data_IF_077505532303
#
_entry.id   IF_077505532303
#
_cell.length_a   1.000
_cell.length_b   1.000
_cell.length_c   1.000
_cell.angle_alpha   90.00
_cell.angle_beta   90.00
_cell.angle_gamma   90.00
#
_symmetry.space_group_name_H-M   'P 1'
#
loop_
_entity.id
_entity.type
_entity.pdbx_description
1 polymer ?
#
# COMPACT_ATOMS: atom_id res chain seq x y z
N UNK A 1 14.33 -51.60 -39.37
CA UNK A 1 15.05 -51.27 -38.98
C UNK A 1 14.09 -49.10 -38.59
N UNK A 2 13.22 -49.40 -38.05
CA UNK A 2 12.19 -48.37 -37.92
C UNK A 2 11.83 -48.16 -36.59
N UNK A 3 12.02 -49.10 -35.88
CA UNK A 3 11.80 -49.15 -34.12
C UNK A 3 12.99 -47.70 -33.58
N UNK A 4 14.01 -47.82 -33.68
CA UNK A 4 14.76 -47.00 -32.69
C UNK A 4 14.71 -45.37 -32.75
N UNK A 5 13.97 -44.88 -33.78
CA UNK A 5 13.73 -43.72 -34.42
C UNK A 5 12.42 -42.87 -33.40
N UNK A 6 11.28 -43.84 -33.37
CA UNK A 6 10.34 -43.57 -32.63
C UNK A 6 10.43 -42.99 -31.16
N UNK A 7 11.21 -44.30 -30.76
CA UNK A 7 11.80 -44.04 -29.61
C UNK A 7 12.29 -42.56 -28.95
N UNK A 8 13.28 -42.35 -29.78
CA UNK A 8 13.92 -40.99 -29.45
C UNK A 8 13.44 -39.68 -29.33
N UNK A 9 12.48 -39.50 -30.39
CA UNK A 9 11.39 -38.75 -30.81
C UNK A 9 10.36 -38.58 -29.58
N UNK A 10 10.22 -39.47 -28.95
CA UNK A 10 9.17 -39.60 -27.67
C UNK A 10 9.94 -39.24 -26.74
N UNK A 11 11.28 -39.92 -26.26
CA UNK A 11 12.10 -39.12 -25.21
C UNK A 11 12.40 -37.38 -25.46
N UNK A 12 13.04 -37.11 -26.62
CA UNK A 12 12.81 -35.58 -26.77
C UNK A 12 11.68 -35.12 -26.70
N UNK A 13 10.36 -35.59 -27.24
CA UNK A 13 9.16 -34.42 -26.93
C UNK A 13 8.91 -34.50 -25.32
N UNK A 14 9.35 -36.06 -24.31
CA UNK A 14 8.82 -35.71 -23.16
C UNK A 14 9.63 -34.86 -22.21
N UNK A 15 10.86 -34.94 -22.85
CA UNK A 15 11.89 -34.28 -21.68
C UNK A 15 11.34 -32.68 -22.16
N UNK A 16 11.29 -32.54 -23.39
CA UNK A 16 10.71 -31.07 -23.93
C UNK A 16 9.37 -30.26 -23.26
N UNK A 17 8.06 -31.32 -22.87
CA UNK A 17 6.93 -30.83 -22.39
C UNK A 17 7.59 -30.89 -20.96
N UNK A 18 8.73 -31.66 -20.22
CA UNK A 18 8.80 -31.22 -18.49
C UNK A 18 9.78 -30.04 -18.22
N UNK A 19 10.53 -30.00 -19.60
CA UNK A 19 11.19 -28.26 -19.03
C UNK A 19 10.05 -27.10 -19.40
N UNK A 20 9.25 -26.99 -20.21
CA UNK A 20 7.88 -25.94 -20.42
C UNK A 20 7.14 -25.85 -19.35
N UNK A 21 7.01 -27.66 -18.85
CA UNK A 21 6.14 -27.20 -17.16
C UNK A 21 6.84 -26.87 -16.21
N UNK A 22 7.84 -27.19 -16.20
CA UNK A 22 9.20 -26.71 -15.56
C UNK A 22 9.03 -25.11 -14.87
N UNK A 23 9.28 -24.51 -16.46
CA UNK A 23 9.16 -23.20 -16.60
C UNK A 23 7.99 -22.47 -16.48
N UNK A 24 7.29 -22.94 -16.55
CA UNK A 24 5.51 -22.69 -16.07
C UNK A 24 6.05 -22.90 -15.17
N UNK A 25 5.38 -23.32 -14.30
CA UNK A 25 5.52 -23.72 -13.19
C UNK A 25 6.42 -22.88 -11.95
N UNK A 26 7.47 -22.62 -12.56
CA UNK A 26 8.66 -21.69 -11.66
C UNK A 26 8.21 -20.41 -12.05
N UNK A 27 8.14 -19.88 -13.58
CA UNK A 27 7.07 -18.66 -13.57
C UNK A 27 5.79 -18.13 -13.05
N UNK A 28 4.91 -19.15 -12.42
CA UNK A 28 3.46 -19.45 -11.98
C UNK A 28 4.31 -19.04 -10.56
N UNK A 29 4.84 -19.85 -10.11
CA UNK A 29 5.79 -19.52 -8.40
C UNK A 29 6.31 -18.29 -8.35
N UNK A 30 6.73 -17.61 -9.36
CA UNK A 30 7.53 -16.01 -9.37
C UNK A 30 6.48 -15.22 -9.07
N UNK A 31 5.56 -15.98 -10.34
CA UNK A 31 4.19 -14.54 -9.68
C UNK A 31 3.22 -14.60 -8.59
N UNK A 32 3.79 -15.78 -7.66
CA UNK A 32 2.93 -15.93 -6.18
C UNK A 32 3.53 -15.59 -5.77
N UNK A 33 5.12 -14.76 -5.09
CA UNK A 33 5.79 -14.27 -4.31
C UNK A 33 5.75 -13.02 -4.19
N UNK A 34 6.41 -12.63 -3.44
CA UNK A 34 6.82 -11.32 -3.31
C UNK A 34 8.33 -11.52 -3.61
N UNK A 35 9.07 -10.22 -4.35
CA UNK A 35 10.09 -9.89 -4.53
C UNK A 35 11.37 -9.80 -3.70
N UNK A 36 12.25 -10.77 -3.54
CA UNK A 36 12.89 -10.55 -2.33
C UNK A 36 13.87 -9.11 -2.08
N UNK A 37 13.93 -8.06 -1.31
CA UNK A 37 14.97 -6.97 -1.77
C UNK A 37 16.22 -7.29 -0.44
N UNK A 38 17.51 -7.37 -0.63
CA UNK A 38 18.78 -7.08 0.16
C UNK A 38 18.19 -5.69 0.94
N UNK A 39 17.80 -5.52 2.33
CA UNK A 39 18.05 -4.69 3.19
C UNK A 39 18.91 -5.01 4.37
N UNK A 40 20.31 -5.90 4.21
CA UNK A 40 20.93 -6.02 5.16
C UNK A 40 22.04 -4.92 6.04
N UNK A 41 22.44 -4.01 6.66
CA UNK A 41 22.63 -3.04 6.97
C UNK A 41 22.26 -1.74 7.05
N UNK A 42 21.03 -1.41 6.47
CA UNK A 42 20.32 -0.94 6.28
C UNK A 42 18.98 -0.29 7.79
N UNK A 43 18.43 0.52 7.67
CA UNK A 43 17.61 0.92 8.95
C UNK A 43 16.49 1.19 8.06
N UNK A 44 16.35 0.87 6.67
CA UNK A 44 14.48 1.26 6.06
C UNK A 44 13.56 0.34 6.53
N UNK A 45 12.30 0.58 6.57
CA UNK A 45 11.17 0.29 6.39
C UNK A 45 10.43 0.11 5.80
N UNK A 46 9.96 -1.23 5.74
CA UNK A 46 8.69 -1.46 4.54
C UNK A 46 7.46 -1.17 5.06
N UNK A 47 6.67 -0.84 3.95
CA UNK A 47 4.97 -0.43 3.38
C UNK A 47 4.75 -1.44 2.61
N UNK A 48 3.39 -1.82 3.27
CA UNK A 48 2.93 -2.80 2.29
C UNK A 48 1.42 -1.74 1.54
N UNK A 49 1.97 -1.24 0.10
CA UNK A 49 1.11 -0.42 -0.34
C UNK A 49 -0.70 -1.28 -1.31
N UNK A 50 -1.62 -0.48 -0.13
CA UNK A 50 -2.78 -1.03 -0.25
C UNK A 50 -2.95 -2.04 0.64
N UNK A 51 -2.26 -2.37 1.46
CA UNK A 51 -1.60 -4.48 1.87
C UNK A 51 -0.44 -4.50 0.68
N UNK A 52 -0.73 -6.02 0.97
CA UNK A 52 -0.06 -6.92 -0.42
C UNK A 52 -0.42 -6.81 -1.98
N UNK A 53 -0.52 -5.83 -2.09
CA UNK A 53 -1.70 -5.29 -3.71
C UNK A 53 -0.62 -6.16 -4.66
N UNK A 54 0.72 -6.21 -5.15
CA UNK A 54 1.19 -6.98 -5.81
C UNK A 54 0.96 -8.62 -5.99
N UNK A 55 0.38 -9.07 -4.85
CA UNK A 55 -0.36 -10.43 -4.77
C UNK A 55 -1.78 -10.32 -4.46
N UNK A 56 -2.49 -9.74 -3.64
CA UNK A 56 -3.92 -9.74 -3.73
C UNK A 56 -4.55 -8.61 -4.25
N UNK A 57 -5.68 -8.58 -4.46
CA UNK A 57 -6.76 -7.59 -5.01
C UNK A 57 -6.41 -6.13 -3.70
N UNK A 58 -5.86 -5.05 -3.90
CA UNK A 58 -5.76 -3.63 -3.11
C UNK A 58 -6.77 -3.25 -2.11
N UNK A 59 -6.39 -2.36 -1.29
CA UNK A 59 -7.00 -2.15 0.25
C UNK A 59 -8.36 -3.27 0.22
N UNK A 60 -7.89 -4.70 0.70
CA UNK A 60 -8.80 -5.47 0.84
C UNK A 60 -8.61 -6.42 2.37
N UNK A 61 -9.72 -7.05 3.51
CA UNK A 61 -8.81 -7.23 4.17
C UNK A 61 -8.27 -8.78 3.66
N UNK A 62 -7.87 -9.04 2.71
CA UNK A 62 -6.99 -10.60 1.99
C UNK A 62 -5.28 -9.57 1.59
N UNK A 63 -5.51 -8.63 1.07
CA UNK A 63 -4.14 -7.95 1.39
C UNK A 63 -3.20 -7.56 2.15
N UNK A 64 -4.33 -7.20 3.31
CA UNK A 64 -3.69 -6.28 5.19
C UNK A 64 -3.35 -8.21 5.64
N UNK A 65 -3.98 -8.83 5.62
CA UNK A 65 -3.49 -10.27 6.31
C UNK A 65 -2.17 -10.97 5.53
N UNK A 66 -2.19 -10.74 4.05
CA UNK A 66 -0.75 -11.17 3.46
C UNK A 66 0.47 -10.32 4.07
N UNK A 67 0.01 -9.26 3.90
CA UNK A 67 1.33 -8.28 4.03
C UNK A 67 1.18 -8.32 5.86
N UNK A 68 0.38 -8.72 6.91
CA UNK A 68 0.51 -8.97 8.00
C UNK A 68 1.33 -9.99 8.49
N UNK A 69 0.91 -11.35 7.88
CA UNK A 69 1.77 -12.43 7.94
C UNK A 69 3.24 -12.57 7.53
N UNK A 70 3.96 -11.09 7.02
CA UNK A 70 5.34 -11.06 6.65
C UNK A 70 6.12 -10.04 7.34
N UNK A 71 7.15 -10.47 7.93
CA UNK A 71 7.95 -9.97 9.03
C UNK A 71 8.61 -9.14 8.52
N UNK A 72 8.88 -8.42 7.27
CA UNK A 72 9.63 -7.53 6.85
C UNK A 72 8.90 -6.32 6.59
N UNK A 73 7.34 -6.37 6.34
CA UNK A 73 6.73 -5.32 6.30
C UNK A 73 6.32 -4.84 7.69
N UNK A 74 7.21 -2.99 7.78
CA UNK A 74 6.93 -2.36 9.26
C UNK A 74 5.49 -1.94 9.12
N UNK A 75 4.87 -1.70 8.26
CA UNK A 75 3.52 -1.47 8.52
C UNK A 75 2.42 -1.61 6.99
N UNK A 76 1.32 -1.18 7.20
CA UNK A 76 0.55 -1.66 5.88
C UNK A 76 -0.19 -0.11 5.71
N UNK A 77 -0.25 0.12 4.27
CA UNK A 77 -0.58 1.46 3.92
C UNK A 77 -2.03 1.02 3.42
N UNK A 78 -2.93 1.80 3.35
CA UNK A 78 -4.31 1.82 2.93
C UNK A 78 -5.37 3.36 2.73
N UNK A 79 -6.13 3.59 1.31
CA UNK A 79 -6.62 4.45 1.47
C UNK A 79 -8.12 5.01 2.15
N UNK A 80 -8.01 6.14 2.80
CA UNK A 80 -10.06 6.47 3.44
C UNK A 80 -10.79 7.41 2.69
N UNK A 81 -11.59 6.78 2.49
CA UNK A 81 -13.13 7.80 1.92
C UNK A 81 -14.39 7.72 2.96
N UNK A 82 -14.88 9.06 2.64
CA UNK A 82 -15.82 8.74 3.84
C UNK A 82 -17.36 8.70 2.62
N UNK A 83 -18.20 7.85 3.01
CA UNK A 83 -19.23 7.18 2.18
C UNK A 83 -20.38 8.26 2.37
N UNK A 84 -21.90 8.41 2.19
CA UNK A 84 -22.38 9.44 1.75
C UNK A 84 -23.43 9.55 3.42
N UNK A 85 -23.24 8.45 3.59
CA UNK A 85 -24.14 8.28 5.14
C UNK A 85 -23.05 8.12 6.19
N UNK A 86 -21.13 8.91 5.91
CA UNK A 86 -20.92 9.15 6.84
C UNK A 86 -19.94 8.15 7.76
N UNK A 87 -20.03 7.14 7.57
CA UNK A 87 -19.21 5.77 7.22
C UNK A 87 -17.79 6.07 6.13
N UNK A 88 -16.37 5.00 7.07
CA UNK A 88 -15.47 5.32 6.28
C UNK A 88 -14.90 4.09 5.90
N UNK A 89 -14.40 4.11 4.53
CA UNK A 89 -14.32 2.38 4.24
C UNK A 89 -12.82 3.04 3.23
N UNK A 90 -12.14 1.94 3.29
CA UNK A 90 -11.16 1.60 2.33
C UNK A 90 -11.25 1.64 1.02
N UNK A 91 -11.07 2.26 0.24
CA UNK A 91 -11.02 2.27 -1.39
C UNK A 91 -9.37 3.55 -1.64
N UNK A 92 -9.28 3.37 -3.08
CA UNK A 92 -8.59 3.93 -3.76
C UNK A 92 -8.97 5.29 -4.38
N UNK A 93 -9.64 4.65 -5.27
CA UNK A 93 -10.51 5.67 -6.42
C UNK A 93 -11.71 6.21 -5.95
N UNK A 94 -11.92 7.48 -6.79
CA UNK A 94 -13.13 7.98 -6.50
C UNK A 94 -14.56 7.59 -6.55
N UNK A 95 -14.73 6.23 -7.67
CA UNK A 95 -15.28 5.44 -7.95
C UNK A 95 -14.86 4.15 -8.23
N UNK A 96 -15.98 2.72 -8.19
CA UNK A 96 -15.56 1.43 -8.11
C UNK A 96 -15.41 1.08 -9.42
N UNK A 97 -15.57 1.42 -10.57
CA UNK A 97 -15.14 1.06 -12.20
C UNK A 97 -14.04 -0.13 -12.22
N UNK A 98 -12.88 0.53 -11.94
CA UNK A 98 -11.62 -0.46 -11.58
C UNK A 98 -11.62 -1.59 -11.34
N UNK A 99 -12.30 -1.31 -9.57
CA UNK A 99 -12.22 -2.89 -8.69
C UNK A 99 -13.50 -3.32 -8.65
N UNK A 100 -15.04 -3.12 -8.72
CA UNK A 100 -16.31 -3.46 -8.99
C UNK A 100 -16.83 -3.94 -10.69
N UNK A 101 -17.47 -4.67 -10.91
CA UNK A 101 -18.55 -5.16 -11.90
C UNK A 101 -19.30 -3.41 -11.94
N UNK A 102 -20.11 -2.81 -11.30
CA UNK A 102 -20.78 -1.76 -10.77
C UNK A 102 -19.88 -0.38 -10.55
N UNK A 103 -20.25 0.80 -11.16
CA UNK A 103 -19.43 1.88 -11.18
C UNK A 103 -20.31 2.65 -10.64
N UNK A 104 -19.73 2.97 -9.30
CA UNK A 104 -20.40 3.56 -7.97
C UNK A 104 -19.64 5.15 -7.73
N UNK A 105 -19.76 6.39 -7.47
CA UNK A 105 -18.79 7.31 -6.86
C UNK A 105 -19.20 6.65 -5.42
N UNK A 106 -18.11 6.39 -4.76
CA UNK A 106 -17.92 5.95 -3.33
C UNK A 106 -18.42 6.91 -2.20
N UNK A 107 -17.97 8.28 -2.52
CA UNK A 107 -18.59 9.32 -1.33
C UNK A 107 -19.94 10.02 -1.52
N UNK A 108 -20.71 9.35 -2.75
CA UNK A 108 -21.83 9.71 -3.19
C UNK A 108 -22.46 8.13 -2.58
N UNK A 109 -22.13 7.46 -2.39
CA UNK A 109 -22.80 6.08 -1.99
C UNK A 109 -23.05 5.58 -0.63
N UNK A 110 -23.73 5.10 -0.40
CA UNK A 110 -24.00 4.55 1.62
C UNK A 110 -22.97 3.28 1.31
N UNK A 111 -22.60 3.33 2.57
CA UNK A 111 -21.79 1.66 3.07
C UNK A 111 -22.51 0.65 2.83
N UNK A 112 -23.42 0.53 2.77
CA UNK A 112 -24.78 -0.96 2.64
C UNK A 112 -24.29 -1.09 1.22
N UNK A 113 -24.32 -0.07 -0.08
CA UNK A 113 -24.55 0.10 -1.62
C UNK A 113 -22.96 -0.79 -1.67
N UNK A 114 -21.60 0.11 -0.94
CA UNK A 114 -20.43 -0.05 -1.31
C UNK A 114 -20.05 -1.53 -0.92
N UNK A 115 -20.41 -2.27 0.15
CA UNK A 115 -20.31 -2.80 0.82
C UNK A 115 -21.20 -4.16 0.05
N UNK A 116 -22.26 -4.15 -0.54
CA UNK A 116 -22.69 -5.26 -1.61
C UNK A 116 -21.53 -5.66 -2.89
N UNK A 117 -20.52 -4.73 -3.44
CA UNK A 117 -20.00 -5.05 -4.38
C UNK A 117 -19.18 -6.00 -4.05
N UNK A 118 -18.89 -6.50 -4.90
CA UNK A 118 -17.79 -7.68 -4.98
C UNK A 118 -16.55 -7.05 -6.10
N UNK A 119 -15.39 -7.56 -5.35
CA UNK A 119 -14.23 -6.49 -6.12
C UNK A 119 -13.63 -7.73 -7.17
N UNK A 120 -13.05 -7.21 -7.91
CA UNK A 120 -12.25 -8.17 -8.76
C UNK A 120 -10.66 -8.29 -8.43
N UNK A 121 -10.27 -9.78 -8.54
CA UNK A 121 -9.44 -10.55 -8.52
C UNK A 121 -8.31 -10.30 -9.32
N UNK A 122 -7.38 -9.07 -9.60
CA UNK A 122 -6.35 -8.90 -10.50
C UNK A 122 -5.69 -9.86 -10.91
N UNK A 123 -5.20 -11.07 -10.26
CA UNK A 123 -4.46 -12.02 -11.24
C UNK A 123 -5.57 -13.90 -11.46
N UNK A 124 -6.90 -13.39 -11.33
CA UNK A 124 -7.39 -13.83 -11.44
C UNK A 124 -8.69 -13.79 -13.31
N UNK A 125 -7.85 -12.81 -14.12
CA UNK A 125 -8.37 -12.11 -15.17
C UNK A 125 -9.44 -11.45 -15.20
N UNK A 126 -9.19 -10.53 -14.07
CA UNK A 126 -10.42 -9.62 -13.64
C UNK A 126 -11.53 -10.21 -13.23
N UNK A 127 -11.87 -11.18 -12.39
CA UNK A 127 -13.15 -12.17 -12.12
C UNK A 127 -13.18 -11.44 -10.55
N UNK A 128 -14.64 -11.45 -10.33
CA UNK A 128 -15.01 -11.13 -9.23
C UNK A 128 -14.75 -12.34 -8.33
N UNK A 129 -14.17 -12.14 -6.51
CA UNK A 129 -14.60 -13.04 -5.38
C UNK A 129 -15.63 -12.52 -4.62
N UNK A 130 -16.23 -13.78 -4.16
CA UNK A 130 -17.31 -13.47 -3.18
C UNK A 130 -16.54 -13.07 -1.89
N UNK A 131 -15.57 -12.93 -1.81
CA UNK A 131 -15.23 -12.74 -0.26
C UNK A 131 -14.63 -11.78 -0.60
N UNK A 132 -14.16 -10.59 -1.34
CA UNK A 132 -13.29 -9.49 -1.85
C UNK A 132 -14.71 -8.41 -1.78
N UNK A 133 -14.33 -7.68 -0.56
CA UNK A 133 -15.45 -6.21 0.12
C UNK A 133 -14.69 -5.41 -0.15
N UNK A 134 -14.97 -3.93 -0.05
CA UNK A 134 -14.96 -2.77 0.34
C UNK A 134 -14.52 -2.91 2.05
N UNK A 135 -13.51 -2.79 2.76
CA UNK A 135 -13.52 -2.82 4.38
C UNK A 135 -14.03 -1.44 4.80
N UNK A 136 -14.15 -1.86 6.08
CA UNK A 136 -14.29 -0.79 7.15
C UNK A 136 -12.96 -0.26 7.38
N UNK A 137 -12.93 1.15 7.75
CA UNK A 137 -11.67 1.58 8.49
C UNK A 137 -11.28 0.62 10.08
N UNK A 138 -12.78 0.67 10.63
CA UNK A 138 -12.44 -0.87 11.54
C UNK A 138 -11.10 -1.87 11.45
N UNK A 139 -12.00 -2.33 10.12
CA UNK A 139 -11.64 -3.94 9.56
C UNK A 139 -9.99 -3.44 9.56
N UNK A 140 -9.31 -2.55 9.11
CA UNK A 140 -8.16 -2.24 8.50
C UNK A 140 -7.45 -1.82 10.10
N UNK A 141 -7.77 -1.36 10.64
CA UNK A 141 -6.80 -0.79 11.99
C UNK A 141 -6.73 -2.34 13.01
N UNK A 142 -7.63 -3.50 13.00
CA UNK A 142 -8.04 -4.59 13.85
C UNK A 142 -6.86 -5.55 13.38
N UNK A 143 -6.94 -5.41 11.76
CA UNK A 143 -6.37 -6.33 11.17
C UNK A 143 -4.55 -5.87 11.58
N UNK A 144 -4.43 -4.42 11.32
CA UNK A 144 -3.00 -4.20 11.43
C UNK A 144 -2.38 -4.43 13.20
N UNK A 145 -3.28 -4.30 13.98
CA UNK A 145 -3.37 -4.60 15.96
C UNK A 145 -2.64 -5.94 15.58
N UNK A 146 -3.77 -6.65 14.95
CA UNK A 146 -3.02 -8.40 15.27
C UNK A 146 -2.25 -8.59 15.06
N UNK A 147 -1.70 -8.39 13.65
CA UNK A 147 -0.70 -8.61 13.31
C UNK A 147 1.20 -7.74 13.36
N UNK A 148 0.38 -6.59 14.49
CA UNK A 148 1.83 -5.57 15.09
C UNK A 148 1.95 -4.74 14.00
N UNK A 149 1.14 -4.13 13.13
CA UNK A 149 1.89 -3.50 12.08
C UNK A 149 1.14 -2.13 12.12
N UNK A 150 2.06 -1.34 11.63
CA UNK A 150 2.03 0.24 11.52
C UNK A 150 0.76 0.61 10.67
N UNK A 151 -0.51 1.26 11.21
CA UNK A 151 -1.51 1.87 10.10
C UNK A 151 -1.21 2.90 9.61
N UNK A 152 -1.13 2.76 8.08
CA UNK A 152 -0.13 4.13 7.10
C UNK A 152 -1.54 4.49 6.72
N UNK A 153 -2.66 5.86 6.78
CA UNK A 153 -3.43 5.97 6.67
C UNK A 153 -3.93 6.93 5.64
N UNK A 154 -3.75 6.85 4.28
CA UNK A 154 -4.02 8.49 3.25
C UNK A 154 -5.56 8.18 3.98
N UNK A 155 -5.78 9.84 4.01
CA UNK A 155 -6.94 10.79 3.69
C UNK A 155 -7.06 11.29 1.97
N UNK A 156 -7.67 10.94 1.19
CA UNK A 156 -7.58 10.89 -0.24
C UNK A 156 -8.20 12.31 -0.59
N UNK A 157 -9.64 12.53 0.03
CA UNK A 157 -10.30 13.73 -0.31
C UNK A 157 -10.00 15.10 0.71
N UNK A 158 -10.51 16.37 0.59
CA UNK A 158 -10.61 17.25 1.74
C UNK A 158 -11.94 16.93 2.87
N UNK A 159 -11.17 16.25 3.88
CA UNK A 159 -11.83 15.84 4.48
C UNK A 159 -12.36 17.33 6.11
N UNK A 160 -13.76 17.06 6.26
CA UNK A 160 -13.92 18.21 7.22
C UNK A 160 -13.16 17.66 8.47
N UNK A 161 -12.80 18.76 9.54
CA UNK A 161 -11.86 18.76 10.54
C UNK A 161 -13.20 17.99 11.67
N UNK A 162 -14.60 17.65 11.75
CA UNK A 162 -14.92 16.36 11.76
C UNK A 162 -15.09 15.51 11.60
N UNK A 163 -14.64 15.22 10.34
CA UNK A 163 -14.62 13.34 10.07
C UNK A 163 -12.96 13.63 10.46
N UNK A 164 -11.88 14.06 10.07
CA UNK A 164 -10.97 13.88 10.68
C UNK A 164 -10.78 13.26 12.47
N UNK A 165 -11.57 13.83 13.40
CA UNK A 165 -11.91 13.88 14.39
C UNK A 165 -12.30 12.67 14.65
N UNK A 166 -13.48 12.51 13.86
CA UNK A 166 -14.13 11.03 14.06
C UNK A 166 -13.41 9.90 13.78
N UNK A 167 -12.69 9.83 12.57
CA UNK A 167 -11.69 8.75 12.27
C UNK A 167 -10.34 8.62 13.50
N UNK A 168 -9.82 9.99 13.92
CA UNK A 168 -9.08 9.49 15.19
C UNK A 168 -9.92 9.17 16.67
N UNK A 169 -10.93 9.21 16.34
CA UNK A 169 -11.61 8.51 17.56
C UNK A 169 -12.15 7.37 17.69
N UNK A 170 -11.93 7.22 16.50
CA UNK A 170 -12.17 5.53 16.20
C UNK A 170 -10.82 4.77 16.49
N UNK A 171 -9.67 4.95 15.81
CA UNK A 171 -8.30 4.50 16.20
C UNK A 171 -7.93 4.89 17.47
N UNK A 172 -8.19 5.73 18.37
CA UNK A 172 -8.10 5.89 19.80
C UNK A 172 -9.26 4.60 20.39
N UNK A 173 -10.28 4.85 19.97
CA UNK A 173 -10.82 3.58 20.83
C UNK A 173 -10.85 2.54 20.67
N UNK A 174 -9.59 1.82 19.18
CA UNK A 174 -9.21 0.76 19.22
C UNK A 174 -8.41 0.14 19.73
N UNK A 175 -7.37 1.45 20.55
CA UNK A 175 -6.37 1.61 20.99
C UNK A 175 -4.86 1.67 20.00
N UNK A 176 -5.06 1.87 19.24
CA UNK A 176 -4.16 1.57 18.18
C UNK A 176 -3.49 3.44 17.24
N UNK A 177 -3.92 4.40 17.83
CA UNK A 177 -3.18 5.65 17.77
C UNK A 177 -2.22 5.86 17.26
N UNK A 178 -0.76 5.23 18.62
CA UNK A 178 0.12 5.26 18.59
C UNK A 178 1.25 4.78 17.36
N UNK A 179 0.05 3.17 16.57
CA UNK A 179 0.81 2.84 15.32
C UNK A 179 0.38 3.42 14.43
N UNK A 180 -0.29 4.38 14.61
CA UNK A 180 -1.25 4.80 13.27
C UNK A 180 -0.35 6.00 12.74
N UNK A 181 0.17 6.16 11.51
CA UNK A 181 0.55 7.38 10.66
C UNK A 181 -0.43 7.72 9.70
N UNK A 182 -0.80 9.05 9.20
CA UNK A 182 -1.74 9.84 8.54
C UNK A 182 -0.76 10.43 7.88
N UNK A 183 -1.77 10.01 6.47
CA UNK A 183 -0.60 10.87 4.98
C UNK A 183 -1.98 11.07 4.44
N UNK A 184 -1.48 12.18 3.56
CA UNK A 184 -2.85 13.40 2.55
C UNK A 184 -1.55 13.77 1.46
N UNK A 185 -1.84 13.73 0.39
CA UNK A 185 -1.71 14.76 -0.15
C UNK A 185 -2.18 16.26 -0.65
N UNK A 186 -3.81 16.29 0.81
CA UNK A 186 -4.02 17.78 0.94
C UNK A 186 -3.50 18.31 2.51
N UNK A 187 -2.54 19.08 2.07
CA UNK A 187 -2.35 19.87 3.21
C UNK A 187 -3.25 20.11 4.27
N UNK A 188 -4.51 20.48 4.20
CA UNK A 188 -5.36 21.19 4.75
C UNK A 188 -5.91 19.61 6.13
N UNK A 189 -6.14 18.64 5.53
CA UNK A 189 -6.53 17.42 5.93
C UNK A 189 -5.51 17.12 7.27
N UNK A 190 -3.85 17.65 7.19
CA UNK A 190 -2.80 17.55 7.87
C UNK A 190 -2.97 18.92 9.03
N UNK A 191 -3.29 20.25 8.43
CA UNK A 191 -3.50 21.04 9.01
C UNK A 191 -4.75 21.15 10.07
N UNK A 192 -5.81 20.49 9.80
CA UNK A 192 -7.01 20.21 10.63
C UNK A 192 -6.75 19.04 11.43
N UNK A 193 -5.91 17.81 11.35
CA UNK A 193 -5.57 17.09 12.54
C UNK A 193 -4.36 17.76 13.20
N UNK A 194 -3.28 18.39 12.87
CA UNK A 194 -2.77 19.00 13.97
C UNK A 194 -3.28 20.09 14.91
N UNK A 195 -4.48 20.79 14.54
CA UNK A 195 -5.16 21.53 15.87
C UNK A 195 -5.89 21.20 16.61
N UNK A 196 -5.85 19.42 16.81
CA UNK A 196 -6.11 19.05 17.94
C UNK A 196 -5.63 17.01 18.15
N UNK A 197 -5.12 17.00 17.41
CA UNK A 197 -3.80 15.63 17.90
C UNK A 197 -2.34 15.89 17.23
N UNK A 198 -1.75 16.79 17.94
CA UNK A 198 -0.46 17.88 17.71
C UNK A 198 0.71 16.42 17.55
N UNK A 199 0.84 15.51 18.45
CA UNK A 199 1.38 14.59 18.59
C UNK A 199 1.14 12.96 17.52
N UNK A 200 0.08 13.18 16.63
CA UNK A 200 -0.18 11.95 16.08
C UNK A 200 0.95 11.70 14.71
N UNK A 201 1.88 10.70 14.37
CA UNK A 201 2.55 10.66 13.32
C UNK A 201 1.88 11.06 12.31
N UNK A 202 2.40 11.92 11.42
CA UNK A 202 1.90 12.14 10.20
C UNK A 202 3.04 12.77 8.44
N UNK A 203 2.50 12.61 7.84
CA UNK A 203 3.23 12.73 6.73
C UNK A 203 2.53 13.21 5.41
N UNK A 204 3.41 14.62 4.64
CA UNK A 204 2.77 15.07 3.67
C UNK A 204 3.47 14.12 2.55
N UNK A 205 1.71 13.76 1.69
CA UNK A 205 2.29 13.71 0.37
C UNK A 205 2.73 14.32 -0.85
N UNK A 206 3.65 14.10 -1.52
CA UNK A 206 3.88 14.86 -2.94
C UNK A 206 4.21 14.07 -3.54
N UNK A 207 3.71 14.68 -5.31
CA UNK A 207 4.50 13.60 -6.38
C UNK A 207 6.11 14.75 -6.58
N UNK A 208 6.52 15.74 -6.58
CA UNK A 208 7.54 16.23 -6.48
C UNK A 208 8.29 17.51 -5.28
N UNK A 209 9.09 17.42 -5.47
CA UNK A 209 9.70 18.79 -4.35
C UNK A 209 9.79 19.58 -4.94
N UNK A 210 9.35 20.67 -3.94
CA UNK A 210 9.67 21.81 -4.22
C UNK A 210 10.27 23.08 -2.81
N UNK A 211 11.16 23.45 -2.82
CA UNK A 211 11.92 24.18 -1.53
C UNK A 211 10.96 24.60 -1.08
N UNK A 212 9.40 25.05 -1.30
CA UNK A 212 8.63 25.91 -0.29
C UNK A 212 7.76 24.82 0.49
N UNK A 213 8.06 23.34 0.04
CA UNK A 213 7.26 22.14 0.82
C UNK A 213 8.18 22.13 2.69
N UNK A 214 9.46 22.57 2.43
CA UNK A 214 10.02 22.61 3.80
C UNK A 214 9.32 22.93 4.80
N UNK A 215 8.52 24.52 4.81
CA UNK A 215 8.35 25.34 5.70
C UNK A 215 7.11 25.09 6.38
N UNK A 216 6.12 24.16 5.09
CA UNK A 216 4.75 23.30 5.25
C UNK A 216 5.62 22.39 6.54
N UNK A 217 6.61 21.21 6.20
CA UNK A 217 7.11 20.12 6.76
C UNK A 217 7.54 20.70 8.48
N UNK A 218 8.13 21.80 8.49
CA UNK A 218 8.36 22.41 9.70
C UNK A 218 7.29 22.83 10.43
N UNK A 219 6.45 24.00 10.23
CA UNK A 219 5.69 24.46 10.52
C UNK A 219 4.51 23.66 11.51
N UNK A 220 3.70 23.00 10.37
CA UNK A 220 2.77 21.16 10.80
C UNK A 220 3.53 20.32 11.29
N UNK A 221 4.86 20.54 11.96
CA UNK A 221 5.40 19.25 12.29
C UNK A 221 5.33 17.77 11.69
N UNK A 222 5.30 17.70 9.99
CA UNK A 222 4.78 17.00 8.87
C UNK A 222 6.14 16.10 8.84
N UNK A 223 6.61 14.83 8.79
CA UNK A 223 7.43 14.26 8.10
C UNK A 223 7.10 14.38 6.29
N UNK A 224 7.68 13.51 5.74
CA UNK A 224 7.76 14.10 4.24
C UNK A 224 7.40 12.26 3.67
N UNK A 225 6.18 12.20 2.56
CA UNK A 225 6.22 11.05 1.95
C UNK A 225 5.91 11.32 0.38
N UNK A 226 7.16 10.87 -0.22
CA UNK A 226 7.24 11.41 -2.18
C UNK A 226 7.37 10.37 -3.40
N UNK A 227 6.78 10.85 -4.28
CA UNK A 227 7.41 9.89 -5.39
C UNK A 227 8.57 9.32 -5.46
N UNK A 228 8.99 8.19 -5.37
CA UNK A 228 10.30 7.43 -5.82
C UNK A 228 11.28 8.27 -6.49
N UNK A 229 10.56 8.84 -7.63
CA UNK A 229 11.50 9.51 -9.20
C UNK A 229 11.53 10.95 -8.05
N UNK A 230 11.21 11.28 -7.16
CA UNK A 230 11.73 12.52 -6.78
C UNK A 230 12.80 12.38 -5.73
N UNK A 231 12.77 11.20 -5.05
CA UNK A 231 14.27 11.12 -3.88
C UNK A 231 15.21 11.35 -4.94
N UNK A 232 16.05 12.29 -3.80
CA UNK A 232 17.40 12.45 -4.23
C UNK A 232 18.44 12.11 -2.80
N UNK A 233 19.52 11.73 -2.48
CA UNK A 233 20.71 11.67 -1.49
C UNK A 233 20.75 13.35 -1.11
N UNK A 234 20.54 14.59 -1.79
CA UNK A 234 20.36 15.57 -1.46
C UNK A 234 19.18 16.15 -0.74
N UNK A 235 18.14 15.38 -1.66
CA UNK A 235 16.68 16.08 -0.73
C UNK A 235 16.62 15.02 0.96
N UNK A 236 16.94 13.58 0.69
CA UNK A 236 17.41 12.76 2.07
C UNK A 236 17.51 13.51 2.99
N UNK A 237 19.05 14.68 2.71
CA UNK A 237 20.12 14.72 3.47
C UNK A 237 18.95 16.31 4.28
N UNK A 238 18.87 17.04 3.30
CA UNK A 238 17.92 18.04 3.72
C UNK A 238 16.56 17.52 4.60
N UNK A 239 15.66 16.93 4.46
CA UNK A 239 14.80 16.42 5.42
C UNK A 239 15.10 15.55 6.61
N UNK A 240 16.15 15.25 6.69
CA UNK A 240 16.95 14.65 8.29
C UNK A 240 17.52 15.74 9.06
N UNK A 241 18.23 16.74 8.15
CA UNK A 241 18.99 17.85 8.86
C UNK A 241 17.54 18.90 9.16
N UNK A 242 16.30 18.69 9.16
CA UNK A 242 15.30 19.45 9.33
C UNK A 242 14.93 18.13 10.78
N UNK A 243 15.36 17.08 11.00
CA UNK A 243 14.98 16.61 12.33
C UNK A 243 13.26 15.59 11.57
N UNK A 244 13.18 15.32 10.39
CA UNK A 244 12.31 14.50 9.68
C UNK A 244 12.25 13.19 8.74
N UNK A 245 11.45 12.45 8.62
CA UNK A 245 11.95 11.19 8.27
C UNK A 245 11.37 11.45 6.96
N UNK A 246 11.56 10.60 5.83
CA UNK A 246 11.29 10.65 4.28
C UNK A 246 10.91 9.32 4.18
N UNK A 247 9.24 9.10 3.46
CA UNK A 247 9.15 8.04 2.91
C UNK A 247 9.08 7.87 1.68
N UNK A 248 9.02 7.43 0.74
CA UNK A 248 8.84 7.20 -0.56
C UNK A 248 8.17 5.84 -1.30
N UNK A 249 7.08 6.27 -2.15
CA UNK A 249 5.74 5.33 -3.00
C UNK A 249 6.12 5.59 -4.83
N UNK A 250 5.22 5.05 -5.14
CA UNK A 250 5.31 3.31 -5.32
C UNK A 250 7.13 3.18 -5.84
N UNK A 251 7.61 1.69 -5.15
CA UNK A 251 8.58 1.10 -4.98
C UNK A 251 8.78 -0.07 -5.57
N UNK A 252 8.58 -0.76 -6.96
CA UNK A 252 8.57 -2.18 -6.97
C UNK A 252 8.90 -2.89 -7.77
N UNK A 253 10.37 -2.29 -8.03
CA UNK A 253 12.02 -3.10 -8.35
C UNK A 253 13.25 -3.06 -7.91
N UNK A 254 13.67 -3.49 -7.93
CA UNK A 254 14.64 -3.96 -7.01
C UNK A 254 16.22 -3.02 -7.22
N UNK A 255 15.90 -2.42 -8.50
CA UNK A 255 17.26 -1.32 -9.00
C UNK A 255 16.24 -0.25 -8.11
N UNK A 256 15.07 0.28 -8.16
CA UNK A 256 14.70 1.57 -7.87
C UNK A 256 14.83 1.64 -6.65
N UNK A 257 14.44 0.13 -5.73
CA UNK A 257 14.74 0.22 -4.30
C UNK A 257 16.13 0.46 -3.79
N UNK A 258 17.19 -0.04 -4.71
CA UNK A 258 18.82 0.20 -4.40
C UNK A 258 18.86 1.16 -4.13
N UNK A 259 18.43 2.23 -5.46
CA UNK A 259 18.54 3.68 -5.51
C UNK A 259 17.77 4.56 -4.62
N UNK A 260 17.00 4.46 -4.15
CA UNK A 260 16.47 5.07 -2.63
C UNK A 260 16.90 4.85 -1.82
N UNK A 261 17.30 3.61 -1.13
CA UNK A 261 18.24 3.26 0.06
C UNK A 261 19.26 3.71 -0.22
N UNK A 262 20.05 4.07 -1.12
CA UNK A 262 21.38 4.49 -1.04
C UNK A 262 21.14 6.31 -1.27
N UNK A 263 19.95 6.92 -1.38
CA UNK A 263 19.96 7.99 -1.09
C UNK A 263 19.90 8.43 0.21
N UNK A 264 18.99 7.56 1.30
CA UNK A 264 18.65 7.59 2.73
C UNK A 264 17.35 7.43 2.91
N UNK A 265 16.36 7.27 1.99
CA UNK A 265 15.16 6.59 2.56
C UNK A 265 14.99 5.99 3.73
N UNK A 266 14.24 6.37 4.73
CA UNK A 266 13.69 5.83 6.10
C UNK A 266 12.62 4.99 5.77
N UNK A 267 11.66 5.14 4.78
CA UNK A 267 10.61 3.61 4.70
C UNK A 267 10.78 3.69 3.06
N UNK A 268 10.38 2.36 2.46
CA UNK A 268 9.89 2.43 1.21
C UNK A 268 8.14 1.81 1.37
N UNK A 269 7.58 2.66 0.36
CA UNK A 269 6.10 2.28 0.41
C UNK A 269 5.89 1.38 -1.03
N UNK A 270 5.77 -0.09 -0.79
CA UNK A 270 5.44 -0.73 -2.19
C UNK A 270 4.31 -1.73 -2.67
N UNK A 271 4.22 -2.13 -4.02
CA UNK A 271 3.06 -3.37 -4.06
C UNK A 271 3.72 -4.90 -3.73
N UNK A 272 4.81 -5.09 -3.86
CA UNK A 272 5.53 -6.55 -3.96
C UNK A 272 7.00 -6.62 -3.20
N UNK A 273 7.66 -5.84 -3.04
CA UNK A 273 9.24 -5.84 -2.49
C UNK A 273 9.32 -6.36 -1.19
N UNK A 274 10.10 -7.22 -0.67
CA UNK A 274 10.14 -7.58 0.48
C UNK A 274 11.48 -7.79 0.87
#
# INVERSE_FOLDING_TARGET
>A
MILPWILLKTQCFHGMIEIIQAAFMEKEMVLMNTIKLNTEGTNVKMIAHRGLSGLEAENTCAAFVAAGNREKYYGIECDVHRTLDGKYVIFHDDNTKRMADDSMTVEESTFQTLRSLRLREPRNNGATRGDLMIPTLEENINICARYEKYAELELKNEFTASDIFKIIGIIEKLGYLDHTIIISFCLKNLIRLRKRHPNVKAQFLLCDWEDKHMENLVRYNLDLDIRHTAVTGELCRKIHEAGKVINCWTVDTVEDAQYVINCGVDFITTNILE
#
